data_IF_389876332023
#
_entry.id   IF_389876332023
#
_cell.length_a   1.000
_cell.length_b   1.000
_cell.length_c   1.000
_cell.angle_alpha   90.00
_cell.angle_beta   90.00
_cell.angle_gamma   90.00
#
_symmetry.space_group_name_H-M   'P 1'
#
loop_
_entity.id
_entity.type
_entity.pdbx_description
1 polymer ?
#
# COMPACT_ATOMS: atom_id res chain seq x y z
N UNK A 1 -48.23 -25.22 -22.33
CA UNK A 1 -48.04 -24.22 -21.63
C UNK A 1 -47.68 -24.06 -20.16
N UNK A 2 -46.12 -24.08 -19.85
CA UNK A 2 -45.65 -24.28 -18.50
C UNK A 2 -46.06 -23.42 -17.40
N UNK A 3 -46.59 -23.20 -16.48
CA UNK A 3 -46.44 -21.97 -15.63
C UNK A 3 -45.38 -21.41 -15.28
N UNK A 4 -45.42 -20.03 -14.59
CA UNK A 4 -44.00 -19.65 -14.28
C UNK A 4 -43.74 -19.77 -13.30
N UNK A 5 -42.54 -20.53 -13.01
CA UNK A 5 -41.98 -20.46 -11.23
C UNK A 5 -42.16 -18.92 -10.46
N UNK A 6 -43.47 -19.05 -9.37
CA UNK A 6 -43.17 -17.65 -8.94
C UNK A 6 -42.25 -18.36 -7.41
N UNK A 7 -41.08 -17.64 -7.35
CA UNK A 7 -40.04 -18.24 -6.20
C UNK A 7 -40.80 -16.40 -5.28
N UNK A 8 -40.70 -16.60 -4.20
CA UNK A 8 -40.66 -15.85 -3.02
C UNK A 8 -39.44 -14.92 -2.92
N UNK A 9 -39.96 -13.71 -2.76
CA UNK A 9 -38.97 -12.67 -3.34
C UNK A 9 -38.85 -12.60 -1.54
N UNK A 10 -37.81 -12.87 -0.95
CA UNK A 10 -37.75 -12.72 0.73
C UNK A 10 -37.72 -11.24 1.03
N UNK A 11 -39.13 -10.65 1.86
CA UNK A 11 -38.58 -9.28 2.22
C UNK A 11 -37.90 -9.27 3.45
N UNK A 12 -37.13 -7.80 3.09
CA UNK A 12 -35.82 -7.33 3.53
C UNK A 12 -34.72 -8.24 3.74
N UNK A 13 -34.36 -8.14 2.98
CA UNK A 13 -32.77 -8.01 2.93
C UNK A 13 -32.42 -6.48 3.31
N UNK A 14 -31.87 -6.46 4.59
CA UNK A 14 -31.36 -4.93 5.00
C UNK A 14 -29.85 -5.01 4.27
N UNK A 15 -30.16 -4.10 3.40
CA UNK A 15 -29.25 -3.69 3.18
C UNK A 15 -27.69 -3.69 3.62
N UNK A 16 -26.20 -4.26 3.38
CA UNK A 16 -24.95 -4.17 4.57
C UNK A 16 -24.96 -2.58 4.63
N UNK A 17 -25.08 -2.04 6.18
CA UNK A 17 -24.74 -0.51 6.24
C UNK A 17 -23.47 -0.31 6.16
N UNK A 18 -23.20 -0.02 4.91
CA UNK A 18 -21.62 0.61 4.51
C UNK A 18 -21.60 1.48 5.52
N UNK A 19 -20.09 1.15 6.54
CA UNK A 19 -19.88 2.61 7.66
C UNK A 19 -19.78 3.58 6.24
N UNK A 20 -20.00 4.38 6.75
CA UNK A 20 -19.34 5.68 6.34
C UNK A 20 -18.36 6.40 6.51
N UNK A 21 -17.56 6.10 5.62
CA UNK A 21 -16.07 6.90 5.62
C UNK A 21 -15.75 8.14 5.71
N UNK A 22 -15.74 8.48 6.65
CA UNK A 22 -15.14 9.94 6.93
C UNK A 22 -13.13 10.14 6.70
N UNK A 23 -13.04 11.06 5.84
CA UNK A 23 -11.79 11.63 5.62
C UNK A 23 -10.63 10.84 5.74
N UNK A 24 -10.23 10.62 7.17
CA UNK A 24 -9.57 10.15 7.89
C UNK A 24 -9.44 8.37 8.10
N UNK A 25 -10.91 8.16 7.72
CA UNK A 25 -11.18 6.46 7.17
C UNK A 25 -10.08 5.94 6.38
N UNK A 26 -9.95 6.65 5.26
CA UNK A 26 -9.47 5.54 4.19
C UNK A 26 -8.10 5.19 4.52
N UNK A 27 -7.64 5.88 5.65
CA UNK A 27 -5.92 5.10 5.86
C UNK A 27 -5.87 4.18 7.02
N UNK A 28 -7.54 3.88 7.23
CA UNK A 28 -8.26 2.60 8.35
C UNK A 28 -8.63 1.73 7.27
N UNK A 29 -8.74 2.06 6.12
CA UNK A 29 -8.31 0.54 5.15
C UNK A 29 -7.44 0.20 4.14
N UNK A 30 -6.58 0.45 5.24
CA UNK A 30 -4.91 -0.34 5.23
C UNK A 30 -4.99 -1.13 5.99
N UNK A 31 -4.70 -2.20 6.00
CA UNK A 31 -4.37 -3.52 6.81
C UNK A 31 -5.76 -4.53 6.26
N UNK A 32 -5.86 -5.27 7.22
CA UNK A 32 -6.92 -6.21 7.97
C UNK A 32 -7.55 -6.76 6.48
N UNK A 33 -6.86 -6.77 5.40
CA UNK A 33 -7.22 -7.37 4.49
C UNK A 33 -7.61 -9.07 4.31
N UNK A 34 -8.66 -9.34 3.07
CA UNK A 34 -9.12 -10.56 3.00
C UNK A 34 -7.84 -12.12 3.42
N UNK A 35 -7.95 -12.99 3.44
CA UNK A 35 -7.16 -14.53 3.23
C UNK A 35 -8.33 -14.92 2.77
N UNK A 36 -8.03 -15.49 1.11
CA UNK A 36 -8.75 -16.02 0.12
C UNK A 36 -8.13 -17.23 -0.06
N UNK A 37 -9.10 -18.90 -0.03
CA UNK A 37 -8.30 -20.02 -0.07
C UNK A 37 -8.86 -19.97 -1.62
N UNK A 38 -7.46 -20.56 -1.81
CA UNK A 38 -7.86 -20.73 -3.45
C UNK A 38 -7.82 -22.42 -3.92
N UNK A 39 -8.76 -22.42 -4.51
CA UNK A 39 -9.55 -24.29 -4.99
C UNK A 39 -8.42 -24.61 -6.10
N UNK A 40 -8.75 -23.65 -7.15
CA UNK A 40 -7.98 -24.49 -8.27
C UNK A 40 -6.42 -24.91 -7.94
N UNK A 41 -5.70 -23.81 -7.68
CA UNK A 41 -4.45 -25.08 -7.17
C UNK A 41 -4.12 -25.54 -6.62
N UNK A 42 -3.32 -26.64 -6.31
CA UNK A 42 -3.20 -27.77 -5.79
C UNK A 42 -4.17 -28.58 -5.35
N UNK A 43 -5.18 -28.91 -6.30
CA UNK A 43 -6.24 -29.41 -6.27
C UNK A 43 -5.73 -31.19 -6.01
N UNK A 44 -4.63 -31.24 -6.45
CA UNK A 44 -4.03 -32.94 -6.41
C UNK A 44 -3.71 -33.03 -4.77
N UNK A 45 -3.54 -32.20 -3.98
CA UNK A 45 -2.65 -32.19 -2.72
C UNK A 45 -3.95 -32.32 -1.76
N UNK A 46 -4.51 -33.31 -1.55
CA UNK A 46 -6.12 -33.46 -0.63
C UNK A 46 -5.69 -32.96 0.49
N UNK A 47 -4.82 -32.79 1.37
CA UNK A 47 -4.42 -32.22 2.59
C UNK A 47 -3.91 -30.83 2.65
N UNK A 48 -3.47 -30.46 1.91
CA UNK A 48 -2.89 -28.58 1.69
C UNK A 48 -4.52 -27.75 0.91
N UNK A 49 -4.24 -26.49 2.14
CA UNK A 49 -5.18 -25.59 1.64
C UNK A 49 -4.33 -24.51 1.50
N UNK A 50 -4.44 -23.90 0.24
CA UNK A 50 -3.47 -22.86 -0.21
C UNK A 50 -4.28 -21.33 0.29
N UNK A 51 -4.09 -20.40 0.70
CA UNK A 51 -4.25 -18.86 0.80
C UNK A 51 -3.74 -17.84 0.19
N UNK A 52 -4.47 -16.64 -0.27
CA UNK A 52 -3.46 -16.00 -0.42
C UNK A 52 -4.60 -14.46 0.26
N UNK A 53 -3.18 -13.36 0.81
CA UNK A 53 -3.48 -12.59 1.09
C UNK A 53 -3.88 -11.52 0.67
N UNK A 54 -5.09 -10.86 0.55
CA UNK A 54 -5.73 -9.70 -0.18
C UNK A 54 -4.70 -8.68 -0.55
N UNK A 55 -3.99 -8.12 -0.64
CA UNK A 55 -3.14 -7.01 -0.32
C UNK A 55 -3.53 -5.84 -1.56
N UNK A 56 -4.01 -6.29 -2.30
CA UNK A 56 -4.79 -5.26 -3.29
C UNK A 56 -6.13 -4.65 -2.53
N UNK A 57 -6.72 -4.99 -1.97
CA UNK A 57 -7.62 -4.63 -0.94
C UNK A 57 -7.28 -3.06 -0.12
N UNK A 58 -5.93 -3.32 -0.17
CA UNK A 58 -5.66 -2.18 0.66
C UNK A 58 -6.17 -0.71 0.22
N UNK A 59 -5.79 0.56 0.90
CA UNK A 59 -6.37 1.48 0.08
C UNK A 59 -5.60 2.19 -1.03
N UNK A 60 -4.02 1.78 -0.96
CA UNK A 60 -3.00 2.50 -2.08
C UNK A 60 -3.25 1.12 -2.95
N UNK A 61 -4.05 0.11 -2.97
CA UNK A 61 -4.12 -1.01 -3.96
C UNK A 61 -3.02 -1.95 -3.56
N UNK A 62 -2.24 -1.85 -2.87
CA UNK A 62 -0.87 -3.01 -2.77
C UNK A 62 -0.29 -2.79 -1.32
N UNK A 63 -0.32 -4.39 -1.35
CA UNK A 63 1.17 -4.56 -0.32
C UNK A 63 1.89 -3.40 0.57
N UNK A 64 2.25 -2.82 -0.24
CA UNK A 64 3.44 -1.40 -0.01
C UNK A 64 2.30 -0.35 0.81
N UNK A 65 1.16 -0.42 1.14
CA UNK A 65 0.36 0.97 1.81
C UNK A 65 0.66 0.89 3.41
N UNK A 66 0.83 -0.68 3.26
CA UNK A 66 0.91 -0.76 5.17
C UNK A 66 2.51 -0.50 5.59
N UNK A 67 3.55 -0.46 4.96
CA UNK A 67 5.19 0.02 5.08
C UNK A 67 5.30 1.63 4.86
N UNK A 68 4.74 1.86 3.99
CA UNK A 68 4.46 3.72 3.71
C UNK A 68 3.57 4.24 4.96
N UNK A 69 2.39 3.69 5.42
CA UNK A 69 1.80 4.52 6.60
C UNK A 69 2.34 4.29 7.46
N UNK A 70 3.50 3.41 7.77
CA UNK A 70 3.86 2.77 9.32
C UNK A 70 5.33 3.83 9.32
N UNK A 71 6.01 3.69 7.89
CA UNK A 71 7.02 5.00 7.90
C UNK A 71 6.64 6.39 7.97
N UNK A 72 5.63 7.01 7.81
CA UNK A 72 4.90 8.03 7.93
C UNK A 72 4.45 8.86 9.05
N UNK A 73 3.77 7.62 9.79
CA UNK A 73 3.05 7.33 11.33
C UNK A 73 5.08 7.68 12.06
N UNK A 74 5.33 6.61 11.80
CA UNK A 74 6.93 6.86 13.05
C UNK A 74 7.66 7.82 12.51
N UNK A 75 7.74 8.23 12.00
CA UNK A 75 8.23 10.03 11.10
C UNK A 75 7.28 11.18 12.18
N UNK A 76 5.89 11.28 12.33
CA UNK A 76 5.36 11.95 12.84
C UNK A 76 5.72 11.91 14.30
N UNK A 77 5.68 10.53 14.99
CA UNK A 77 5.89 10.20 16.08
C UNK A 77 7.22 10.78 16.54
N UNK A 78 8.80 10.52 15.82
CA UNK A 78 9.63 10.67 16.04
C UNK A 78 10.05 12.35 15.96
N UNK A 79 8.94 13.09 15.33
CA UNK A 79 9.15 14.54 15.16
C UNK A 79 10.15 14.87 13.92
N UNK A 80 10.52 13.66 13.15
CA UNK A 80 11.37 14.08 12.23
C UNK A 80 10.40 14.40 10.93
N UNK A 81 8.95 14.10 10.80
CA UNK A 81 8.19 14.28 9.40
C UNK A 81 7.02 15.36 10.81
N UNK A 82 7.54 16.99 10.05
CA UNK A 82 6.68 17.79 10.75
C UNK A 82 5.93 18.45 9.70
N UNK A 83 4.42 19.13 9.85
CA UNK A 83 3.71 19.29 8.87
C UNK A 83 4.63 20.41 7.68
N UNK A 84 5.06 21.03 7.91
CA UNK A 84 6.40 21.99 6.90
C UNK A 84 6.95 21.19 5.88
N UNK A 85 7.55 20.04 6.19
CA UNK A 85 8.19 18.27 5.64
C UNK A 85 7.42 18.25 4.24
N UNK A 86 8.08 17.84 3.41
CA UNK A 86 8.08 17.12 1.85
C UNK A 86 8.30 15.94 2.34
N UNK A 87 7.38 14.96 2.07
CA UNK A 87 7.98 13.93 1.67
C UNK A 87 8.46 13.43 0.43
N UNK A 88 10.03 13.32 0.62
CA UNK A 88 10.78 13.05 -0.39
C UNK A 88 11.19 11.17 -0.87
N UNK A 89 10.92 10.93 -1.71
CA UNK A 89 11.74 9.66 -1.91
C UNK A 89 11.41 9.00 -3.24
N UNK A 90 12.85 7.76 -3.39
CA UNK A 90 13.18 7.30 -4.51
C UNK A 90 12.00 6.12 -5.00
N UNK A 91 10.82 6.55 -5.92
CA UNK A 91 10.15 5.12 -6.08
C UNK A 91 9.10 5.71 -7.31
N UNK A 92 9.23 4.11 -8.21
CA UNK A 92 8.00 4.34 -9.56
C UNK A 92 7.22 3.78 -9.17
N UNK A 93 7.02 2.69 -8.04
CA UNK A 93 5.49 1.91 -7.70
C UNK A 93 4.99 2.02 -6.88
N UNK A 94 4.26 0.92 -6.01
CA UNK A 94 3.10 0.97 -5.27
C UNK A 94 3.94 1.63 -3.84
N UNK A 95 4.86 1.63 -4.01
CA UNK A 95 5.48 2.27 -2.38
C UNK A 95 4.88 4.24 -3.24
N UNK A 96 5.45 4.45 -3.95
CA UNK A 96 5.67 6.01 -4.33
C UNK A 96 3.58 6.09 -4.50
N UNK A 97 2.39 5.42 -4.87
CA UNK A 97 1.35 5.33 -4.98
C UNK A 97 1.02 5.78 -3.69
N UNK A 98 1.61 4.64 -2.54
CA UNK A 98 1.30 5.06 -1.13
C UNK A 98 1.39 6.59 -0.52
N UNK A 99 2.58 6.60 -0.57
CA UNK A 99 2.93 7.62 -0.10
C UNK A 99 2.17 9.21 -0.62
N UNK A 100 1.57 9.07 -2.31
CA UNK A 100 1.19 10.40 -3.00
C UNK A 100 -0.33 9.69 -2.20
N UNK A 101 -0.94 8.90 -1.71
CA UNK A 101 -2.31 8.99 -0.91
C UNK A 101 -2.37 9.34 0.24
N UNK A 102 -1.55 8.75 1.13
CA UNK A 102 -0.67 9.22 2.14
C UNK A 102 -0.60 10.65 2.89
N UNK A 103 0.38 11.32 1.99
CA UNK A 103 -0.18 12.49 1.90
C UNK A 103 -0.72 13.45 1.46
N UNK A 104 -1.58 13.22 0.44
CA UNK A 104 -2.39 13.73 0.23
C UNK A 104 -3.77 13.69 1.91
N UNK A 105 -3.96 12.57 2.48
CA UNK A 105 -4.77 12.26 2.98
C UNK A 105 -4.72 13.08 4.31
N UNK A 106 -3.47 12.51 4.41
CA UNK A 106 -2.66 13.91 5.76
C UNK A 106 -2.65 15.54 5.82
N UNK A 107 -2.45 15.62 4.73
CA UNK A 107 -1.95 17.18 4.54
C UNK A 107 -0.64 17.44 4.18
N UNK A 108 0.23 16.15 3.70
CA UNK A 108 1.53 16.64 3.51
C UNK A 108 1.85 16.57 1.41
N UNK A 109 2.58 17.41 1.30
CA UNK A 109 3.18 17.84 0.15
C UNK A 109 4.21 16.18 -0.05
N UNK A 110 4.12 16.04 -1.33
CA UNK A 110 4.92 14.55 -1.35
C UNK A 110 5.90 14.62 -2.93
N UNK A 111 7.14 14.81 -3.03
CA UNK A 111 7.80 14.43 -4.22
C UNK A 111 8.73 13.08 -4.58
N UNK A 112 8.42 12.72 -5.22
CA UNK A 112 8.51 11.55 -6.07
C UNK A 112 10.05 11.50 -7.09
N UNK A 113 10.98 10.76 -6.91
CA UNK A 113 11.83 10.76 -7.88
C UNK A 113 11.69 9.55 -8.71
N UNK A 114 11.78 9.12 -9.87
CA UNK A 114 11.76 8.01 -10.51
C UNK A 114 12.30 8.08 -11.82
N UNK A 115 12.61 6.92 -12.85
CA UNK A 115 12.83 7.22 -14.06
C UNK A 115 12.03 7.63 -15.18
N UNK A 116 12.86 8.43 -16.00
CA UNK A 116 11.94 8.60 -16.86
C UNK A 116 10.81 8.14 -17.80
N UNK A 117 11.04 6.87 -17.77
CA UNK A 117 10.50 5.90 -18.50
C UNK A 117 9.10 5.15 -17.55
N UNK A 118 8.76 5.52 -16.80
CA UNK A 118 7.54 4.94 -15.71
C UNK A 118 6.27 5.26 -17.18
N UNK A 119 5.68 4.37 -16.54
CA UNK A 119 4.31 4.53 -17.53
C UNK A 119 3.48 5.60 -16.96
N UNK A 120 2.55 6.37 -18.08
CA UNK A 120 2.14 7.54 -17.52
C UNK A 120 0.74 7.51 -16.72
N UNK A 121 0.56 6.09 -16.81
CA UNK A 121 -1.00 5.96 -15.95
C UNK A 121 -0.09 5.87 -14.24
N UNK A 122 0.87 5.77 -13.99
CA UNK A 122 1.39 5.14 -12.48
C UNK A 122 1.48 6.76 -12.53
N UNK A 123 2.38 7.89 -13.25
CA UNK A 123 2.74 9.02 -12.96
C UNK A 123 1.57 10.01 -12.65
N UNK A 124 0.58 9.70 -13.61
CA UNK A 124 -1.07 10.33 -13.64
C UNK A 124 -1.35 10.21 -11.96
N UNK A 125 -1.58 9.17 -12.26
CA UNK A 125 -2.43 8.73 -10.25
C UNK A 125 -1.66 9.13 -9.42
N UNK A 126 -0.17 9.56 -9.36
CA UNK A 126 0.10 9.99 -8.28
C UNK A 126 0.87 11.29 -8.45
N UNK A 127 0.66 12.43 -9.62
CA UNK A 127 0.26 14.02 -9.72
C UNK A 127 -0.59 14.19 -9.91
N UNK A 128 -1.33 13.42 -11.15
CA UNK A 128 -2.67 14.43 -11.24
C UNK A 128 -3.90 14.04 -10.26
N UNK A 129 -4.28 12.53 -9.70
CA UNK A 129 -4.94 12.62 -9.14
C UNK A 129 -4.64 12.59 -7.35
N UNK A 130 -3.23 12.54 -6.90
CA UNK A 130 -2.93 12.74 -5.91
C UNK A 130 -2.42 13.85 -5.51
N UNK A 131 -1.39 14.76 -5.91
CA UNK A 131 -1.00 16.07 -6.44
C UNK A 131 0.50 15.70 -6.06
N UNK A 132 1.39 14.72 -6.40
CA UNK A 132 2.53 14.29 -5.72
C UNK A 132 3.43 15.18 -7.13
N UNK A 133 4.54 15.93 -6.42
CA UNK A 133 5.08 16.44 -7.25
C UNK A 133 6.09 14.95 -8.09
N UNK A 134 6.42 15.21 -9.34
CA UNK A 134 7.38 13.80 -9.91
C UNK A 134 8.50 14.67 -10.37
N UNK A 135 10.07 14.19 -10.33
CA UNK A 135 11.15 14.34 -10.64
C UNK A 135 11.61 13.47 -11.10
N UNK A 136 11.63 13.16 -12.45
CA UNK A 136 12.56 12.28 -13.58
C UNK A 136 13.84 11.99 -13.56
N UNK A 137 14.76 11.09 -12.90
CA UNK A 137 15.83 10.85 -13.84
C UNK A 137 15.97 10.41 -14.73
N UNK A 138 17.25 9.55 -15.05
CA UNK A 138 17.92 9.30 -16.34
C UNK A 138 17.30 7.60 -16.37
N UNK A 139 16.88 7.71 -17.43
CA UNK A 139 15.85 6.13 -17.83
C UNK A 139 16.73 5.46 -17.81
N UNK A 140 18.01 5.14 -18.28
CA UNK A 140 19.21 4.40 -18.13
C UNK A 140 19.57 4.28 -16.98
N UNK A 141 19.50 4.99 -16.50
CA UNK A 141 20.15 4.62 -14.65
C UNK A 141 19.07 3.82 -13.77
N UNK A 142 17.98 3.34 -14.30
CA UNK A 142 16.70 3.10 -13.40
C UNK A 142 16.37 3.53 -12.64
N UNK A 143 16.69 2.55 -11.36
CA UNK A 143 15.64 2.78 -10.17
C UNK A 143 17.11 2.86 -9.03
N UNK A 144 18.13 3.20 -9.80
CA UNK A 144 19.50 3.58 -8.87
C UNK A 144 19.91 4.86 -8.80
N UNK A 145 20.06 5.49 -10.67
CA UNK A 145 19.86 6.98 -10.77
C UNK A 145 18.92 7.34 -10.36
N UNK A 146 17.39 7.00 -10.02
CA UNK A 146 16.49 7.47 -9.23
C UNK A 146 16.84 7.71 -7.77
N UNK A 147 17.30 6.38 -7.09
CA UNK A 147 17.73 6.72 -5.29
C UNK A 147 18.82 7.46 -5.43
N UNK A 148 19.97 7.87 -6.47
CA UNK A 148 21.38 8.97 -5.89
C UNK A 148 20.93 10.05 -6.33
N UNK A 149 19.63 10.36 -7.09
CA UNK A 149 18.94 11.58 -7.15
C UNK A 149 18.16 12.09 -6.18
N UNK A 150 17.51 11.37 -5.25
CA UNK A 150 16.60 11.54 -4.46
C UNK A 150 17.70 11.97 -3.34
N UNK A 151 18.79 10.74 -2.97
CA UNK A 151 19.41 11.40 -1.78
C UNK A 151 19.54 12.64 -2.46
N UNK A 152 20.66 13.15 -3.21
CA UNK A 152 21.43 14.51 -3.46
C UNK A 152 20.10 15.58 -3.29
N UNK A 153 19.26 15.39 -3.71
CA UNK A 153 17.72 16.38 -2.81
C UNK A 153 17.48 16.57 -1.92
N UNK A 154 17.82 15.20 -0.87
CA UNK A 154 17.76 15.33 0.48
C UNK A 154 19.04 15.99 1.09
N UNK A 155 20.22 15.53 0.89
CA UNK A 155 21.29 16.67 1.02
C UNK A 155 21.89 17.89 0.85
N UNK A 156 21.12 18.27 -0.15
CA UNK A 156 21.09 19.56 -0.48
C UNK A 156 20.03 20.62 0.15
N UNK A 157 18.98 19.73 1.13
CA UNK A 157 17.97 20.73 1.43
C UNK A 157 17.24 19.72 3.02
N UNK A 158 18.21 19.01 3.97
CA UNK A 158 17.74 18.14 4.98
C UNK A 158 16.49 18.60 5.36
N UNK A 159 16.15 20.01 6.19
CA UNK A 159 15.47 20.69 6.72
C UNK A 159 14.39 20.73 5.89
N UNK A 160 14.22 20.98 4.58
CA UNK A 160 12.88 20.99 4.14
C UNK A 160 11.82 19.69 3.80
N UNK A 161 12.75 18.20 3.54
CA UNK A 161 12.72 17.16 3.80
C UNK A 161 12.48 16.30 4.59
N UNK A 162 11.04 15.21 4.28
CA UNK A 162 11.77 14.11 5.51
C UNK A 162 11.40 12.49 4.17
N UNK A 163 12.60 12.36 4.07
CA UNK A 163 13.09 10.71 3.56
C UNK A 163 12.64 9.41 4.40
N UNK A 164 11.80 8.77 3.68
CA UNK A 164 11.57 7.40 4.51
C UNK A 164 12.60 6.44 4.20
N UNK A 165 12.70 6.39 3.16
CA UNK A 165 14.00 5.53 3.11
C UNK A 165 14.01 4.15 2.80
N UNK A 166 12.60 3.81 1.83
CA UNK A 166 12.14 2.50 2.29
C UNK A 166 13.04 1.54 1.99
N UNK A 167 14.51 1.32 2.08
CA UNK A 167 15.17 0.31 1.57
C UNK A 167 15.92 0.27 3.18
N UNK A 168 16.31 1.04 3.83
CA UNK A 168 17.05 1.00 5.24
C UNK A 168 16.31 1.50 6.09
N UNK A 169 14.57 1.78 6.18
CA UNK A 169 13.83 1.97 7.33
C UNK A 169 13.14 0.59 7.62
N UNK A 170 13.54 0.57 9.60
CA UNK A 170 12.86 -0.56 10.05
C UNK A 170 11.22 -0.46 10.46
N UNK A 171 10.64 0.51 10.12
CA UNK A 171 9.14 0.55 10.33
C UNK A 171 8.37 0.03 8.53
N UNK A 172 9.53 -0.13 7.80
CA UNK A 172 9.07 -1.06 6.81
C UNK A 172 9.13 -2.35 6.74
N UNK A 173 9.73 -3.28 7.78
CA UNK A 173 9.41 -4.78 7.99
C UNK A 173 8.56 -4.76 9.61
N UNK A 174 8.67 -4.06 10.06
CA UNK A 174 7.74 -3.71 11.39
C UNK A 174 6.41 -3.70 10.66
N UNK A 175 6.24 -2.77 9.85
CA UNK A 175 4.47 -2.93 9.89
C UNK A 175 4.19 -4.50 9.14
N UNK A 176 4.55 -4.75 8.59
CA UNK A 176 3.97 -6.44 8.91
C UNK A 176 4.04 -7.34 9.95
N UNK A 177 4.90 -7.37 10.83
CA UNK A 177 5.31 -7.78 11.92
C UNK A 177 3.90 -7.52 12.73
N UNK A 178 4.28 -6.02 13.01
CA UNK A 178 2.93 -5.63 13.65
C UNK A 178 1.28 -6.03 13.02
N UNK A 179 1.27 -6.17 11.39
CA UNK A 179 0.10 -6.15 10.72
C UNK A 179 -0.47 -7.63 10.20
N UNK A 180 0.55 -7.73 9.18
CA UNK A 180 0.13 -8.72 8.47
C UNK A 180 0.53 -10.07 9.18
N UNK A 181 1.46 -9.98 9.72
CA UNK A 181 1.76 -11.47 10.49
C UNK A 181 1.11 -11.52 11.17
N UNK A 182 0.05 -10.81 12.22
CA UNK A 182 -0.74 -11.23 13.29
C UNK A 182 -2.20 -11.55 12.55
N UNK A 183 -2.45 -10.88 11.45
CA UNK A 183 -3.68 -11.15 10.75
C UNK A 183 -3.61 -12.60 9.92
N UNK A 184 -2.62 -12.63 9.21
CA UNK A 184 -2.23 -14.16 9.02
C UNK A 184 -2.94 -15.40 9.98
N UNK A 185 -2.08 -14.98 10.91
CA UNK A 185 -2.16 -16.17 12.20
C UNK A 185 -3.36 -16.13 12.65
N UNK A 186 -4.17 -14.92 12.79
CA UNK A 186 -5.23 -15.18 13.40
C UNK A 186 -6.34 -15.75 11.91
N UNK A 187 -6.21 -15.22 11.39
CA UNK A 187 -7.43 -15.75 9.86
C UNK A 187 -6.95 -17.28 9.31
N UNK A 188 -5.76 -18.01 9.76
CA UNK A 188 -5.53 -19.42 9.90
C UNK A 188 -5.89 -20.19 10.88
N UNK A 189 -6.80 -19.43 12.55
CA UNK A 189 -6.54 -19.98 13.14
C UNK A 189 -5.88 -20.59 13.79
N UNK A 190 -4.46 -19.80 13.32
CA UNK A 190 -3.04 -20.46 14.20
C UNK A 190 -2.61 -21.20 13.60
N UNK A 191 -3.33 -22.27 12.18
CA UNK A 191 -2.78 -23.00 11.92
C UNK A 191 -2.15 -22.79 10.47
N UNK A 192 -1.07 -22.02 9.91
CA UNK A 192 -0.53 -21.68 9.07
C UNK A 192 1.00 -22.35 9.14
N UNK A 193 1.40 -23.56 8.13
CA UNK A 193 2.96 -24.02 8.54
C UNK A 193 3.14 -23.81 7.56
N UNK A 194 3.42 -22.82 6.55
CA UNK A 194 4.27 -22.50 5.12
C UNK A 194 3.85 -21.43 4.69
N UNK A 195 5.00 -20.46 4.50
CA UNK A 195 4.46 -18.93 4.07
C UNK A 195 5.46 -18.57 3.21
N UNK A 196 4.99 -18.42 2.03
CA UNK A 196 5.39 -17.91 0.90
C UNK A 196 5.51 -16.09 0.48
N UNK A 197 6.49 -15.61 -0.07
CA UNK A 197 6.70 -14.22 -0.35
C UNK A 197 7.24 -13.78 -1.48
N UNK A 198 7.34 -12.84 -2.46
CA UNK A 198 8.13 -12.04 -3.01
C UNK A 198 9.09 -11.31 -2.09
N UNK A 199 10.40 -11.38 -2.57
CA UNK A 199 11.50 -10.78 -1.86
C UNK A 199 11.96 -9.24 -2.23
N UNK A 200 11.38 -8.28 -1.60
CA UNK A 200 11.63 -7.05 -2.11
C UNK A 200 11.67 -5.82 -1.21
N UNK A 201 11.00 -4.79 -1.30
CA UNK A 201 11.55 -3.64 -0.65
C UNK A 201 10.39 -3.90 0.49
#
# INVERSE_FOLDING_TARGET
MSKPMNFPIPSEVQAPTCPVITDQSVLKAIGNTPLIRIHNLGKEFKDVDIYAKAEWKNAGGSVKSRPALKMIEDGEKSGKLTKDKIILDSTSGNTGISYALIGKVKGYKVKLVMPANVCKERKGLMADFYGAEIVTSSPFEGSDGAIIMAKKIYEENPDIYFMPDQYNNDSNWKAHQETTAPEIWNQTNHRVTHFLAGIGT
#
